data_IF_157777305266
#
_entry.id   IF_157777305266
#
_cell.length_a   1.000
_cell.length_b   1.000
_cell.length_c   1.000
_cell.angle_alpha   90.00
_cell.angle_beta   90.00
_cell.angle_gamma   90.00
#
_symmetry.space_group_name_H-M   'P 1'
#
loop_
_entity.id
_entity.type
_entity.pdbx_description
1 polymer ?
#
# COMPACT_ATOMS: atom_id res chain seq x y z
N UNK A 1 7.05 -8.40 -24.14
CA UNK A 1 6.01 -8.19 -23.67
C UNK A 1 5.93 -8.15 -21.85
N UNK A 2 7.30 -8.45 -21.26
CA UNK A 2 7.90 -8.47 -19.76
C UNK A 2 7.59 -7.12 -19.18
N UNK A 3 8.02 -5.90 -19.72
CA UNK A 3 8.63 -4.74 -20.07
C UNK A 3 6.95 -4.36 -19.43
N UNK A 4 5.58 -4.57 -20.49
CA UNK A 4 4.74 -3.82 -20.11
C UNK A 4 3.91 -4.41 -19.28
N UNK A 5 4.35 -5.67 -18.32
CA UNK A 5 3.50 -6.18 -16.94
C UNK A 5 4.35 -5.48 -16.12
N UNK A 6 5.50 -5.19 -16.27
CA UNK A 6 6.25 -4.42 -14.97
C UNK A 6 5.61 -3.53 -14.99
N UNK A 7 5.68 -2.01 -16.28
CA UNK A 7 5.07 -1.39 -15.78
C UNK A 7 3.90 -1.13 -15.33
N UNK A 8 2.80 -1.84 -15.30
CA UNK A 8 1.43 -2.23 -14.81
C UNK A 8 1.31 -2.30 -13.66
N UNK A 9 2.39 -3.24 -13.30
CA UNK A 9 2.61 -3.67 -11.45
C UNK A 9 3.08 -2.47 -11.32
N UNK A 10 4.15 -2.32 -11.38
CA UNK A 10 4.67 -0.36 -10.65
C UNK A 10 3.35 0.44 -10.27
N UNK A 11 2.58 0.77 -11.54
CA UNK A 11 1.47 1.74 -11.44
C UNK A 11 0.29 1.38 -10.18
N UNK A 12 -0.08 -0.29 -10.74
CA UNK A 12 -0.78 -0.36 -9.54
C UNK A 12 0.07 -0.39 -7.64
N UNK A 13 1.11 -1.05 -7.95
CA UNK A 13 1.68 -0.68 -6.76
C UNK A 13 1.47 0.76 -6.16
N UNK A 14 1.70 1.85 -6.93
CA UNK A 14 1.52 3.27 -6.76
C UNK A 14 0.69 3.67 -6.74
N UNK A 15 -0.69 2.95 -6.83
CA UNK A 15 -1.91 3.77 -7.10
C UNK A 15 -2.65 2.77 -5.59
N UNK A 16 -1.81 1.37 -5.33
CA UNK A 16 -2.23 0.89 -4.09
C UNK A 16 -1.82 1.54 -2.80
N UNK A 17 -0.77 2.21 -3.03
CA UNK A 17 0.14 3.11 -2.16
C UNK A 17 -0.68 4.23 -2.00
N UNK A 18 -1.37 4.95 -2.69
CA UNK A 18 -1.91 6.15 -2.70
C UNK A 18 -3.44 5.54 -2.03
N UNK A 19 -3.57 4.74 -2.42
CA UNK A 19 -4.89 4.44 -1.63
C UNK A 19 -5.09 3.82 -0.25
N UNK A 20 -4.04 3.52 0.26
CA UNK A 20 -3.82 3.06 1.58
C UNK A 20 -3.23 4.39 2.31
N UNK A 21 -2.80 5.70 1.55
CA UNK A 21 -1.89 6.53 2.30
C UNK A 21 -3.31 7.74 2.34
N UNK A 22 -4.25 7.44 1.54
CA UNK A 22 -5.52 7.93 1.44
C UNK A 22 -6.80 7.62 2.63
N UNK A 23 -6.58 6.68 2.93
CA UNK A 23 -6.68 5.97 3.97
C UNK A 23 -6.59 5.87 5.14
N UNK A 24 -5.43 6.51 5.13
CA UNK A 24 -4.75 7.02 6.69
C UNK A 24 -5.00 8.68 7.07
N UNK A 25 -5.20 9.12 5.77
CA UNK A 25 -6.10 10.50 6.12
C UNK A 25 -7.36 10.40 6.39
N UNK A 26 -8.23 9.47 5.49
CA UNK A 26 -9.43 9.26 6.08
C UNK A 26 -9.98 8.86 7.73
N UNK A 27 -8.73 8.20 8.04
CA UNK A 27 -9.03 7.54 9.49
C UNK A 27 -8.76 8.64 10.34
N UNK A 28 -7.62 9.35 10.11
CA UNK A 28 -7.18 10.79 10.92
C UNK A 28 -8.25 11.92 11.10
N UNK A 29 -9.26 12.18 10.18
CA UNK A 29 -10.58 12.85 10.18
C UNK A 29 -11.41 12.55 10.30
N UNK A 30 -11.96 10.98 10.59
CA UNK A 30 -12.89 10.16 11.26
C UNK A 30 -12.87 9.88 12.24
N UNK A 31 -11.73 9.92 13.71
CA UNK A 31 -11.10 9.45 14.45
C UNK A 31 -11.64 10.83 14.82
N UNK A 32 -11.30 11.88 14.52
CA UNK A 32 -11.85 13.64 14.70
C UNK A 32 -12.94 13.80 14.73
N UNK A 33 -13.79 13.34 13.72
CA UNK A 33 -15.54 13.84 13.38
C UNK A 33 -16.00 13.04 14.66
N UNK A 34 -15.23 11.42 15.33
CA UNK A 34 -16.12 10.63 16.03
C UNK A 34 -16.11 11.56 17.30
N UNK A 35 -14.98 12.60 17.36
CA UNK A 35 -15.18 13.33 18.97
C UNK A 35 -15.84 14.24 18.73
N UNK A 36 -16.56 14.52 18.12
CA UNK A 36 -17.70 15.91 17.67
C UNK A 36 -19.62 14.80 17.40
N UNK A 37 -19.10 13.66 17.74
CA UNK A 37 -20.37 12.54 17.75
C UNK A 37 -21.10 12.53 15.89
N UNK A 38 -20.39 13.12 14.81
CA UNK A 38 -20.23 12.94 13.85
C UNK A 38 -19.75 12.17 13.01
N UNK A 39 -20.82 11.25 12.68
CA UNK A 39 -19.56 9.59 12.02
C UNK A 39 -19.43 9.68 10.21
N UNK A 40 -18.49 10.39 10.42
CA UNK A 40 -17.93 10.97 9.29
C UNK A 40 -17.16 9.66 9.11
N UNK A 41 -17.83 8.63 8.01
CA UNK A 41 -17.63 7.60 7.94
C UNK A 41 -17.01 6.60 8.45
N UNK A 42 -16.41 6.82 10.19
CA UNK A 42 -15.59 5.88 10.43
C UNK A 42 -15.78 4.39 9.98
N UNK A 43 -17.17 3.98 10.63
CA UNK A 43 -18.19 2.72 10.33
C UNK A 43 -17.18 2.18 9.36
N UNK A 44 -17.74 3.19 7.94
CA UNK A 44 -17.97 2.61 6.85
C UNK A 44 -15.91 2.09 6.61
N UNK A 45 -15.20 3.21 6.66
CA UNK A 45 -13.84 2.79 6.77
C UNK A 45 -13.67 1.64 8.08
N UNK A 46 -13.71 1.23 8.82
CA UNK A 46 -13.90 0.15 9.41
C UNK A 46 -14.04 -0.82 8.85
N UNK A 47 -15.43 -0.97 8.14
CA UNK A 47 -15.84 -2.19 7.39
C UNK A 47 -15.17 -2.51 6.11
N UNK A 48 -14.19 -1.48 5.46
CA UNK A 48 -13.11 -1.77 4.32
C UNK A 48 -12.04 -1.53 4.71
N UNK A 49 -11.60 -1.68 6.21
CA UNK A 49 -10.51 -2.09 6.86
C UNK A 49 -9.65 -3.61 6.45
N UNK A 50 -10.56 -4.66 7.10
CA UNK A 50 -10.45 -5.81 6.71
C UNK A 50 -10.18 -6.34 5.00
N UNK A 51 -11.68 -6.18 4.33
CA UNK A 51 -11.47 -6.71 2.55
C UNK A 51 -10.52 -5.54 2.24
N UNK A 52 -9.92 -4.51 2.58
CA UNK A 52 -10.13 -3.88 0.92
C UNK A 52 -8.29 -3.06 1.91
N UNK A 53 -8.31 -2.33 2.77
CA UNK A 53 -7.12 -2.17 2.91
C UNK A 53 -5.89 -2.73 3.65
N UNK A 54 -6.26 -4.06 4.52
CA UNK A 54 -5.24 -4.97 5.01
C UNK A 54 -4.55 -5.85 3.44
N UNK A 55 -5.49 -6.09 2.29
CA UNK A 55 -4.83 -7.07 1.44
C UNK A 55 -3.78 -5.94 0.82
N UNK A 56 -4.27 -4.63 0.91
CA UNK A 56 -3.46 -3.37 0.10
C UNK A 56 -2.20 -3.46 0.72
N UNK A 57 -2.30 -3.09 2.19
CA UNK A 57 -0.76 -2.84 2.87
C UNK A 57 -0.05 -4.17 2.68
N UNK A 58 -0.70 -5.53 2.94
CA UNK A 58 0.41 -6.81 2.03
C UNK A 58 0.93 -6.90 0.82
N UNK A 59 -0.12 -6.36 -0.29
CA UNK A 59 0.84 -6.14 -1.94
C UNK A 59 1.59 -5.18 -1.47
N UNK A 60 1.80 -4.34 -0.83
CA UNK A 60 2.99 -3.13 -0.11
C UNK A 60 4.11 -3.54 0.28
N UNK A 61 3.66 -3.81 1.28
CA UNK A 61 4.23 -4.77 1.81
C UNK A 61 5.63 -5.42 1.19
N UNK A 62 4.69 -6.73 0.16
CA UNK A 62 5.42 -7.63 -0.50
C UNK A 62 6.15 -6.52 -1.57
N UNK A 63 6.01 -6.16 -2.25
CA UNK A 63 6.50 -5.24 -3.16
C UNK A 63 7.43 -4.84 -2.89
N UNK A 64 7.58 -4.10 -1.17
CA UNK A 64 9.15 -3.47 -0.94
C UNK A 64 9.79 -4.39 -0.08
N UNK A 65 9.64 -5.83 -0.05
CA UNK A 65 10.64 -6.93 0.12
C UNK A 65 11.06 -7.17 -0.91
N UNK A 66 10.03 -8.29 -1.84
CA UNK A 66 10.57 -8.40 -3.33
C UNK A 66 11.90 -7.35 -3.60
N UNK A 67 11.50 -5.92 -3.72
CA UNK A 67 12.27 -5.06 -4.18
C UNK A 67 13.77 -5.29 -3.02
N UNK A 68 13.87 -5.16 -1.79
CA UNK A 68 14.87 -5.18 -1.17
C UNK A 68 15.27 -6.35 -1.15
N UNK A 69 14.79 -7.36 -1.33
CA UNK A 69 15.75 -8.71 -1.49
C UNK A 69 16.09 -9.06 -2.87
N UNK A 70 15.71 -8.39 -4.07
CA UNK A 70 16.09 -8.45 -5.62
C UNK A 70 17.63 -8.02 -5.31
N UNK A 71 17.48 -6.35 -4.57
CA UNK A 71 18.52 -5.48 -4.46
C UNK A 71 19.81 -5.96 -3.52
N UNK A 72 19.06 -6.95 -2.71
CA UNK A 72 20.95 -7.47 -1.96
C UNK A 72 21.16 -8.32 -2.35
N UNK A 73 20.15 -9.22 -3.45
CA UNK A 73 20.71 -9.98 -4.46
C UNK A 73 21.78 -9.92 -5.71
N UNK A 74 21.17 -8.96 -6.06
CA UNK A 74 21.84 -8.12 -7.34
C UNK A 74 23.32 -7.29 -6.63
N UNK A 75 23.51 -6.80 -5.64
CA UNK A 75 24.51 -6.25 -4.78
C UNK A 75 25.67 -7.39 -4.78
N UNK A 76 24.83 -8.93 -4.11
CA UNK A 76 26.19 -9.48 -3.70
C UNK A 76 26.34 -10.49 -5.01
N UNK A 77 25.96 -10.64 -6.20
CA UNK A 77 26.33 -10.93 -6.94
C UNK A 77 26.84 -10.09 -8.39
N UNK A 78 26.37 -8.89 -8.66
CA UNK A 78 27.26 -7.96 -9.29
C UNK A 78 28.50 -7.04 -8.83
N UNK A 79 28.93 -7.42 -7.63
CA UNK A 79 30.27 -6.91 -7.33
C UNK A 79 31.59 -7.69 -7.77
N UNK A 80 30.79 -8.84 -8.64
CA UNK A 80 32.62 -9.99 -9.44
C UNK A 80 32.68 -10.11 -10.84
N UNK A 81 32.43 -8.75 -11.45
CA UNK A 81 32.99 -8.25 -12.54
C UNK A 81 33.59 -6.92 -12.66
#
# INVERSE_FOLDING_TARGET
MKERFLNWLDRLLIADFFLVLLSFFWFAIAVIGRSVEIPLGFNLWYQLWQPVFTPAIGILILGAVASGVARQISKRFGSGS
#
